data_IF_285911959394
#
_entry.id   IF_285911959394
#
_cell.length_a   1.000
_cell.length_b   1.000
_cell.length_c   1.000
_cell.angle_alpha   90.00
_cell.angle_beta   90.00
_cell.angle_gamma   90.00
#
_symmetry.space_group_name_H-M   'P 1'
#
loop_
_entity.id
_entity.type
_entity.pdbx_description
1 polymer ?
#
# COMPACT_ATOMS: atom_id res chain seq x y z
N UNK A 1 11.50 18.64 -20.38
CA UNK A 1 10.42 19.23 -20.02
C UNK A 1 10.21 18.92 -18.17
N UNK A 2 9.94 20.06 -17.72
CA UNK A 2 9.93 20.18 -16.09
C UNK A 2 8.69 19.15 -15.44
N UNK A 3 9.10 17.45 -15.02
CA UNK A 3 8.00 16.82 -14.38
C UNK A 3 7.93 17.36 -13.41
N UNK A 4 7.04 18.05 -12.89
CA UNK A 4 6.39 18.92 -11.81
C UNK A 4 6.08 17.36 -10.66
N UNK A 5 7.24 17.65 -9.49
CA UNK A 5 7.03 16.72 -8.33
C UNK A 5 5.15 16.71 -7.83
N UNK A 6 5.07 15.20 -7.82
CA UNK A 6 3.57 14.96 -7.83
C UNK A 6 3.31 15.14 -6.31
N UNK A 7 2.22 15.66 -6.21
CA UNK A 7 1.35 16.49 -4.69
C UNK A 7 0.61 15.26 -3.99
N UNK A 8 0.48 14.89 -3.44
CA UNK A 8 -1.15 13.61 -3.02
C UNK A 8 -0.99 14.33 -1.28
N UNK A 9 -2.54 14.63 -1.55
CA UNK A 9 -3.11 15.28 0.07
C UNK A 9 -3.56 14.10 0.84
N UNK A 10 -3.29 13.93 1.64
CA UNK A 10 -4.20 12.88 2.97
C UNK A 10 -4.15 13.74 4.40
N UNK A 11 -5.66 13.28 5.19
CA UNK A 11 -5.75 13.29 6.53
C UNK A 11 -4.24 12.67 7.34
N UNK A 12 -3.88 13.93 8.38
CA UNK A 12 -2.83 13.45 8.94
C UNK A 12 -2.35 12.49 9.97
N UNK A 13 -4.28 12.10 10.03
CA UNK A 13 -3.85 10.53 11.06
C UNK A 13 -3.48 9.56 9.79
N UNK A 14 -4.44 9.64 8.48
CA UNK A 14 -4.13 8.53 7.47
C UNK A 14 -2.82 8.59 7.05
N UNK A 15 -1.94 9.31 7.22
CA UNK A 15 -0.15 9.72 6.52
C UNK A 15 0.26 8.84 7.89
N UNK A 16 0.32 9.07 9.36
CA UNK A 16 0.83 8.51 10.92
C UNK A 16 0.43 7.03 10.28
N UNK A 17 -0.47 6.38 10.00
CA UNK A 17 0.18 4.84 9.73
C UNK A 17 1.11 4.20 8.88
N UNK A 18 1.41 5.05 7.93
CA UNK A 18 3.01 4.64 7.93
C UNK A 18 3.88 5.57 8.70
N UNK A 19 4.84 4.76 9.96
CA UNK A 19 5.71 4.52 10.72
C UNK A 19 6.59 5.26 9.98
N UNK A 20 7.41 5.38 9.08
CA UNK A 20 8.36 6.86 8.19
C UNK A 20 7.63 7.87 8.60
N UNK A 21 7.03 8.32 8.04
CA UNK A 21 5.99 9.31 8.06
C UNK A 21 5.81 9.85 8.85
N UNK A 22 5.45 8.84 9.90
CA UNK A 22 4.71 9.73 11.85
C UNK A 22 6.08 10.07 12.47
N UNK A 23 7.57 9.01 12.10
CA UNK A 23 8.87 9.54 12.65
C UNK A 23 9.44 10.86 11.91
N UNK A 24 9.05 11.31 10.45
CA UNK A 24 9.23 12.67 9.96
C UNK A 24 8.40 13.47 9.89
N UNK A 25 7.02 13.21 10.65
CA UNK A 25 6.56 14.42 11.10
C UNK A 25 6.91 14.82 12.62
N UNK A 26 7.15 14.08 13.35
CA UNK A 26 7.61 14.25 14.70
C UNK A 26 8.78 14.88 14.93
N UNK A 27 9.80 14.83 14.29
CA UNK A 27 11.26 15.01 13.85
C UNK A 27 11.03 16.42 13.84
N UNK A 28 9.87 17.04 13.05
CA UNK A 28 9.64 18.46 12.38
C UNK A 28 8.85 19.00 13.68
N UNK A 29 9.76 20.00 14.74
CA UNK A 29 9.03 20.55 15.59
C UNK A 29 7.96 21.57 15.56
N UNK A 30 7.88 21.70 13.90
CA UNK A 30 6.68 22.88 13.65
C UNK A 30 5.46 22.63 12.27
N UNK A 31 4.41 21.82 12.27
CA UNK A 31 3.66 22.22 11.60
C UNK A 31 4.00 22.01 9.87
N UNK A 32 4.74 20.41 9.74
CA UNK A 32 5.24 20.18 8.55
C UNK A 32 4.28 19.70 7.45
N UNK A 33 3.73 20.29 6.47
CA UNK A 33 2.51 20.79 5.46
C UNK A 33 3.04 19.50 4.47
N UNK A 34 4.43 19.58 4.42
CA UNK A 34 4.69 19.06 3.35
C UNK A 34 5.58 17.36 3.57
N UNK A 35 5.49 16.65 3.34
CA UNK A 35 6.30 15.63 3.02
C UNK A 35 7.29 15.16 2.02
N UNK A 36 8.47 14.73 1.72
CA UNK A 36 9.42 15.06 1.00
C UNK A 36 9.39 13.14 0.88
N UNK A 37 8.69 12.40 -0.09
CA UNK A 37 8.95 10.76 -0.36
C UNK A 37 10.57 10.75 -1.21
N UNK A 38 11.17 9.82 -0.78
CA UNK A 38 12.18 9.13 -1.82
C UNK A 38 11.83 8.85 -3.21
N UNK A 39 12.62 9.54 -4.43
CA UNK A 39 12.44 9.22 -5.36
C UNK A 39 12.19 7.86 -5.71
N UNK A 40 12.26 6.77 -5.32
CA UNK A 40 12.80 5.60 -5.71
C UNK A 40 11.14 4.87 -6.08
N UNK A 41 10.51 5.90 -5.29
CA UNK A 41 8.69 5.59 -5.44
C UNK A 41 8.02 6.61 -6.54
N UNK A 42 7.99 5.90 -7.86
CA UNK A 42 6.71 6.50 -8.84
C UNK A 42 5.43 7.17 -8.25
N UNK A 43 5.09 8.23 -8.68
CA UNK A 43 3.46 8.62 -8.53
C UNK A 43 2.80 7.46 -8.92
N UNK A 44 2.39 7.39 -9.71
CA UNK A 44 1.28 6.14 -10.05
C UNK A 44 1.50 4.95 -8.60
N UNK A 45 2.56 4.22 -7.86
CA UNK A 45 3.04 3.46 -6.95
C UNK A 45 2.37 4.61 -5.84
N UNK A 46 2.79 5.87 -5.25
CA UNK A 46 2.76 6.56 -4.49
C UNK A 46 1.23 6.62 -4.21
N UNK A 47 0.68 7.21 -5.72
CA UNK A 47 -1.21 7.26 -5.39
C UNK A 47 -1.16 6.27 -5.09
N UNK A 48 -1.29 4.92 -4.88
CA UNK A 48 -2.24 3.49 -4.68
C UNK A 48 -1.75 3.26 -3.20
N UNK A 49 -0.15 3.96 -2.66
CA UNK A 49 -0.55 3.61 -1.01
C UNK A 49 -1.41 4.96 -0.59
N UNK A 50 -1.26 5.99 -1.05
CA UNK A 50 -1.83 6.91 -0.59
C UNK A 50 -3.84 6.90 -0.90
N UNK A 51 -4.10 5.95 -1.41
CA UNK A 51 -5.59 5.64 -2.00
C UNK A 51 -5.86 4.93 -0.76
N UNK A 52 -4.96 3.78 -0.52
CA UNK A 52 -4.73 2.42 0.57
C UNK A 52 -5.12 3.18 1.93
N UNK A 53 -4.20 4.16 2.13
CA UNK A 53 -4.18 4.91 3.53
C UNK A 53 -5.66 5.57 4.24
N UNK A 54 -6.20 6.10 2.94
CA UNK A 54 -7.06 6.91 2.84
C UNK A 54 -8.40 6.05 3.30
N UNK A 55 -8.34 4.91 2.74
CA UNK A 55 -9.49 4.08 2.55
C UNK A 55 -9.52 3.48 3.86
N UNK A 56 -8.56 3.18 4.36
CA UNK A 56 -8.28 2.55 5.56
C UNK A 56 -8.51 3.09 7.16
N UNK A 57 -7.83 4.49 6.81
CA UNK A 57 -8.65 5.26 7.71
C UNK A 57 -9.88 5.85 7.82
N UNK A 58 -10.59 5.33 7.22
CA UNK A 58 -12.13 6.11 7.17
C UNK A 58 -13.22 4.92 7.39
N UNK A 59 -12.30 3.60 6.87
CA UNK A 59 -13.30 2.27 7.31
C UNK A 59 -12.65 1.25 8.04
N UNK A 60 -11.40 2.01 8.97
CA UNK A 60 -10.48 1.00 9.62
C UNK A 60 -9.88 0.03 8.84
N UNK A 61 -9.04 -0.81 9.90
CA UNK A 61 -7.91 -1.96 9.24
C UNK A 61 -8.70 -3.05 8.76
N UNK A 62 -7.29 -3.39 7.95
CA UNK A 62 -7.88 -4.69 7.27
C UNK A 62 -7.64 -5.71 8.33
N UNK A 63 -8.75 -6.92 7.90
CA UNK A 63 -8.80 -7.87 9.25
C UNK A 63 -7.56 -8.96 8.77
N UNK A 64 -6.54 -8.97 10.12
CA UNK A 64 -5.46 -10.10 10.21
C UNK A 64 -5.58 -11.16 9.24
N UNK A 65 -4.32 -11.57 7.98
CA UNK A 65 -4.52 -12.75 7.42
C UNK A 65 -3.91 -13.47 8.48
N UNK A 66 -4.78 -14.43 8.36
CA UNK A 66 -3.90 -16.17 9.00
C UNK A 66 -3.04 -16.09 8.27
N UNK A 67 -1.67 -16.53 9.21
CA UNK A 67 -0.23 -17.37 8.62
C UNK A 67 -0.44 -18.76 9.84
N UNK A 68 0.25 -19.75 8.22
CA UNK A 68 0.08 -19.80 7.06
C UNK A 68 -1.32 -19.94 6.81
N UNK A 69 -1.71 -19.52 5.35
CA UNK A 69 -2.75 -18.93 4.57
C UNK A 69 -3.83 -20.62 4.48
N UNK A 70 -4.82 -20.60 4.80
CA UNK A 70 -5.39 -21.75 4.71
C UNK A 70 -6.62 -21.60 3.80
N UNK A 71 -6.83 -20.73 3.17
CA UNK A 71 -7.59 -20.42 2.16
C UNK A 71 -7.23 -19.42 1.38
N UNK A 72 -7.56 -19.06 -0.12
CA UNK A 72 -7.22 -17.96 -0.58
C UNK A 72 -7.19 -16.10 0.04
N UNK A 73 -6.00 -15.48 -0.66
CA UNK A 73 -6.20 -14.06 0.26
C UNK A 73 -7.69 -13.58 0.08
N UNK A 74 -8.64 -13.43 -0.94
CA UNK A 74 -10.11 -12.68 -0.73
C UNK A 74 -10.69 -13.32 0.00
N UNK A 75 -10.63 -14.35 0.81
CA UNK A 75 -11.76 -14.75 1.67
C UNK A 75 -10.94 -14.25 3.63
N UNK A 76 -10.53 -13.81 3.55
CA UNK A 76 -9.82 -12.97 4.32
C UNK A 76 -10.33 -11.08 4.33
N UNK A 77 -10.60 -10.85 3.36
CA UNK A 77 -10.41 -9.31 3.47
C UNK A 77 -11.32 -9.06 2.41
N UNK A 78 -11.74 -7.57 3.18
CA UNK A 78 -13.23 -6.83 2.76
C UNK A 78 -13.25 -6.71 1.01
N UNK A 79 -14.73 -6.40 0.19
CA UNK A 79 -14.72 -5.86 -1.30
C UNK A 79 -13.51 -4.95 -1.27
N UNK A 80 -13.26 -3.92 -0.56
CA UNK A 80 -12.24 -2.79 -1.01
C UNK A 80 -11.31 -3.21 -1.48
N UNK A 81 -10.27 -4.25 -0.34
CA UNK A 81 -9.11 -4.74 -0.64
C UNK A 81 -8.65 -5.61 -1.87
N UNK A 82 -10.46 -6.35 -1.98
CA UNK A 82 -10.23 -7.18 -3.32
C UNK A 82 -9.98 -6.67 -4.22
N UNK A 83 -10.51 -5.27 -5.13
CA UNK A 83 -10.60 -4.75 -6.06
C UNK A 83 -9.62 -4.16 -5.96
N UNK A 84 -9.01 -3.24 -4.95
CA UNK A 84 -8.01 -2.72 -5.10
C UNK A 84 -6.55 -4.07 -5.47
N UNK A 85 -6.69 -5.25 -4.78
CA UNK A 85 -5.76 -6.34 -5.49
C UNK A 85 -5.99 -6.44 -6.68
N UNK A 86 -7.00 -6.91 -6.74
CA UNK A 86 -7.10 -8.10 -8.21
C UNK A 86 -7.87 -7.08 -9.14
N UNK A 87 -8.14 -5.66 -8.98
CA UNK A 87 -8.58 -4.96 -10.19
C UNK A 87 -7.31 -4.03 -10.64
N UNK A 88 -6.59 -3.46 -9.47
CA UNK A 88 -6.26 -2.06 -9.46
C UNK A 88 -4.48 -2.72 -9.42
N UNK A 89 -3.87 -3.60 -8.58
CA UNK A 89 -2.55 -4.26 -8.22
C UNK A 89 -2.32 -5.53 -9.75
N UNK A 90 -3.45 -6.26 -9.52
CA UNK A 90 -2.89 -7.89 -10.60
C UNK A 90 -3.71 -7.36 -12.05
N UNK A 91 -3.30 -6.89 -13.09
CA UNK A 91 -3.55 -6.75 -14.09
C UNK A 91 -3.21 -7.30 -15.31
N UNK A 92 -4.34 -7.60 -15.83
CA UNK A 92 -3.83 -8.17 -17.62
C UNK A 92 -3.80 -9.55 -17.68
N UNK A 93 -4.10 -10.18 -18.53
CA UNK A 93 -4.00 -11.76 -19.38
C UNK A 93 -2.34 -12.36 -18.77
N UNK A 94 -2.40 -13.03 -17.46
CA UNK A 94 -1.30 -14.27 -17.50
C UNK A 94 -0.40 -13.45 -15.90
N UNK A 95 -1.17 -13.11 -14.83
CA UNK A 95 -0.64 -12.65 -13.02
C UNK A 95 0.62 -11.98 -13.30
N UNK A 96 0.26 -10.65 -14.24
CA UNK A 96 1.34 -9.84 -13.84
C UNK A 96 1.29 -8.89 -12.80
N UNK A 97 2.51 -9.87 -11.61
CA UNK A 97 2.42 -9.09 -10.08
C UNK A 97 3.21 -7.35 -10.36
N UNK A 98 3.43 -7.20 -11.44
CA UNK A 98 4.62 -6.42 -11.20
C UNK A 98 3.90 -4.87 -10.61
N UNK A 99 2.85 -4.82 -10.52
CA UNK A 99 2.23 -3.76 -10.06
C UNK A 99 2.00 -3.84 -8.68
N UNK A 100 1.72 -5.25 -8.53
CA UNK A 100 1.66 -5.01 -6.68
C UNK A 100 2.99 -5.34 -6.23
N UNK A 101 4.07 -6.08 -6.52
CA UNK A 101 5.25 -6.10 -6.45
C UNK A 101 6.23 -4.59 -6.36
N UNK A 102 5.67 -3.57 -7.08
CA UNK A 102 5.84 -2.37 -6.96
C UNK A 102 5.14 -1.52 -5.31
N UNK A 103 3.98 -1.68 -5.03
CA UNK A 103 3.36 -1.48 -4.09
C UNK A 103 3.66 -1.77 -2.83
N UNK A 104 3.81 -3.40 -2.96
CA UNK A 104 4.96 -3.99 -1.58
C UNK A 104 5.85 -3.76 -1.37
N UNK A 105 7.07 -3.14 -2.00
CA UNK A 105 8.24 -3.07 -2.00
C UNK A 105 8.31 -0.98 -1.82
N UNK A 106 7.30 -0.47 -1.73
CA UNK A 106 6.84 1.51 -1.83
C UNK A 106 6.03 0.68 -0.01
N UNK A 107 5.18 0.34 0.27
CA UNK A 107 4.40 -0.40 1.69
C UNK A 107 5.87 -0.74 2.30
N UNK A 108 7.01 -1.35 1.81
CA UNK A 108 8.01 -1.69 3.08
C UNK A 108 8.87 -0.28 3.33
N UNK A 109 8.97 0.41 1.87
CA UNK A 109 9.91 1.79 2.42
C UNK A 109 9.22 2.36 2.98
N UNK A 110 7.61 3.01 2.82
CA UNK A 110 7.20 3.68 3.93
C UNK A 110 6.55 2.93 5.17
N UNK A 111 7.22 1.98 5.49
CA UNK A 111 6.73 0.86 6.66
C UNK A 111 5.52 1.23 7.63
N UNK A 112 4.23 0.96 5.88
CA UNK A 112 2.89 0.38 6.18
C UNK A 112 2.80 -1.18 6.80
N UNK A 113 2.73 -1.21 7.24
CA UNK A 113 2.53 -2.70 8.02
C UNK A 113 1.21 -3.93 7.10
N UNK A 114 0.08 -3.17 7.22
CA UNK A 114 -1.38 -3.82 6.84
C UNK A 114 -1.06 -3.77 5.68
N UNK A 115 -0.69 -2.73 4.56
CA UNK A 115 -0.42 -2.85 2.72
C UNK A 115 0.69 -3.86 2.75
N UNK A 116 2.06 -4.05 3.40
CA UNK A 116 2.78 -4.71 3.68
C UNK A 116 2.17 -6.55 3.46
N UNK A 117 1.44 -6.58 4.41
CA UNK A 117 0.99 -8.19 4.91
C UNK A 117 0.22 -8.49 3.65
N UNK A 118 -0.83 -7.33 3.17
CA UNK A 118 -1.99 -7.49 2.31
C UNK A 118 -1.21 -8.07 0.96
N UNK A 119 0.07 -7.06 -0.03
CA UNK A 119 0.08 -7.42 -0.76
C UNK A 119 1.15 -8.83 -0.36
N UNK A 120 2.00 -9.05 0.44
CA UNK A 120 2.82 -10.36 0.80
C UNK A 120 1.77 -11.58 0.71
N UNK A 121 0.54 -11.35 1.46
CA UNK A 121 -0.39 -12.52 1.49
C UNK A 121 -1.00 -12.71 -0.31
N UNK A 122 -0.97 -11.77 -0.76
CA UNK A 122 -1.55 -11.84 -2.27
C UNK A 122 -0.27 -12.36 -3.62
N UNK A 123 1.05 -12.12 -2.84
CA UNK A 123 2.06 -12.18 -4.11
C UNK A 123 1.87 -14.05 -3.45
N UNK A 124 2.02 -14.76 -1.78
CA UNK A 124 2.09 -15.82 -1.60
C UNK A 124 0.97 -16.64 -2.26
N UNK A 125 -0.28 -16.42 -2.18
CA UNK A 125 -1.12 -16.92 -2.56
C UNK A 125 -1.29 -17.30 -4.74
N UNK A 126 -0.57 -15.98 -5.50
CA UNK A 126 -0.13 -16.63 -6.39
C UNK A 126 1.18 -17.06 -6.71
N UNK A 127 1.82 -17.57 -5.67
CA UNK A 127 3.22 -18.74 -5.90
C UNK A 127 1.98 -20.32 -5.71
N UNK A 128 1.22 -19.99 -4.80
CA UNK A 128 0.95 -21.48 -4.25
C UNK A 128 -0.29 -22.37 -5.81
N UNK A 129 -0.63 -21.40 -6.69
CA UNK A 129 -1.44 -22.05 -7.43
C UNK A 129 -0.47 -22.16 -8.94
N UNK A 130 0.75 -21.80 -8.79
CA UNK A 130 1.73 -23.04 -10.36
C UNK A 130 2.11 -24.48 -10.22
N UNK A 131 1.90 -24.57 -8.99
CA UNK A 131 2.05 -26.28 -9.66
C UNK A 131 1.17 -27.13 -10.33
#
# INVERSE_FOLDING_TARGET
>A
ENEGAAHFSLPRGAVQASSLLRDMIEAEEESTELLVIPAMVDAPTLSRCCAYLEYHFHHGDVAEIETPMTRPVAAYIGEWDQRFLFQELLQGQGMDCSRLLRVLQAAHLLRITSLMELCGACVAGCMRGKD
#
